data_IF_165202638005
#
_entry.id   IF_165202638005
#
_cell.length_a   1.000
_cell.length_b   1.000
_cell.length_c   1.000
_cell.angle_alpha   90.00
_cell.angle_beta   90.00
_cell.angle_gamma   90.00
#
_symmetry.space_group_name_H-M   'P 1'
#
loop_
_entity.id
_entity.type
_entity.pdbx_description
1 polymer ?
#
# COMPACT_ATOMS: atom_id res chain seq x y z
N UNK A 1 -11.51 -6.28 -8.59
CA UNK A 1 -10.49 -5.40 -9.21
C UNK A 1 -9.28 -5.74 -9.62
N UNK A 2 -8.44 -5.35 -10.52
CA UNK A 2 -6.79 -5.60 -11.06
C UNK A 2 -5.78 -4.78 -10.72
N UNK A 3 -4.78 -5.57 -10.04
CA UNK A 3 -3.57 -4.62 -10.26
C UNK A 3 -3.03 -4.59 -11.75
N UNK A 4 -2.53 -2.96 -11.48
CA UNK A 4 -1.56 -3.23 -12.89
C UNK A 4 0.08 -3.72 -12.14
N UNK A 5 0.70 -4.89 -12.44
CA UNK A 5 1.87 -5.32 -12.37
C UNK A 5 2.90 -4.60 -12.78
N UNK A 6 3.07 -3.76 -11.98
CA UNK A 6 4.78 -3.28 -11.56
C UNK A 6 5.86 -4.13 -11.95
N UNK A 7 6.02 -4.04 -13.21
CA UNK A 7 7.51 -5.12 -13.29
C UNK A 7 8.89 -4.68 -12.09
N UNK A 8 8.51 -3.22 -11.71
CA UNK A 8 9.73 -2.87 -10.89
C UNK A 8 9.76 -3.54 -9.48
N UNK A 9 11.06 -3.53 -8.70
CA UNK A 9 11.16 -3.97 -7.79
C UNK A 9 10.62 -3.12 -6.05
N UNK A 10 9.84 -3.56 -5.24
CA UNK A 10 9.04 -2.74 -4.34
C UNK A 10 10.20 -2.60 -3.16
N UNK A 11 10.93 -1.54 -2.91
CA UNK A 11 11.82 -1.50 -2.09
C UNK A 11 11.00 -0.66 -0.83
N UNK A 12 11.04 -1.40 0.72
CA UNK A 12 10.55 -0.37 1.92
C UNK A 12 10.78 0.85 1.83
N UNK A 13 9.48 2.14 2.35
CA UNK A 13 10.03 2.95 2.38
C UNK A 13 10.80 3.66 3.81
N UNK A 14 10.48 3.08 5.18
CA UNK A 14 10.90 2.45 6.26
C UNK A 14 12.38 2.07 6.53
N UNK A 15 12.68 0.73 5.67
CA UNK A 15 14.36 0.56 6.06
C UNK A 15 14.77 0.31 4.79
N UNK A 16 14.69 0.71 3.55
CA UNK A 16 15.15 0.55 1.97
C UNK A 16 14.73 -0.66 1.54
N UNK A 17 14.83 -2.21 2.37
CA UNK A 17 15.37 -3.30 2.18
C UNK A 17 13.73 -3.33 0.79
N UNK A 18 14.54 -4.39 0.17
CA UNK A 18 13.84 -5.19 -1.14
C UNK A 18 12.46 -5.50 -0.49
N UNK A 19 11.11 -5.58 -0.67
CA UNK A 19 10.31 -6.27 -0.21
C UNK A 19 10.12 -7.59 -1.43
N UNK A 20 10.48 -8.74 -0.68
CA UNK A 20 11.01 -10.41 -1.72
C UNK A 20 9.24 -11.00 -1.21
N UNK A 21 9.03 -10.89 0.04
CA UNK A 21 7.59 -11.72 0.46
C UNK A 21 6.32 -11.46 0.75
N UNK A 22 6.49 -10.56 1.79
CA UNK A 22 5.21 -9.83 2.20
C UNK A 22 4.96 -8.21 1.99
N UNK A 23 4.35 -7.54 1.66
CA UNK A 23 4.32 -5.95 1.92
C UNK A 23 2.99 -5.22 2.34
N UNK A 24 2.93 -4.24 2.52
CA UNK A 24 1.90 -3.11 2.62
C UNK A 24 1.91 -2.27 1.64
N UNK A 25 1.30 -1.32 0.78
CA UNK A 25 1.28 -0.20 -0.01
C UNK A 25 -0.09 0.20 -0.37
N UNK A 26 -0.23 1.93 -0.09
CA UNK A 26 -1.10 2.66 -0.73
C UNK A 26 -1.45 2.24 -1.63
N UNK A 27 -2.56 1.91 -2.81
CA UNK A 27 -3.23 2.18 -3.89
C UNK A 27 -4.49 3.35 -3.85
N UNK A 28 -4.51 3.76 -5.38
CA UNK A 28 -5.53 4.65 -5.25
C UNK A 28 -6.49 4.18 -6.34
N UNK A 29 -7.88 3.74 -6.02
CA UNK A 29 -8.86 3.04 -6.79
C UNK A 29 -9.66 3.99 -7.64
N UNK A 30 -9.17 3.50 -8.74
CA UNK A 30 -10.23 4.11 -10.28
C UNK A 30 -10.41 3.28 -11.07
N UNK A 31 -12.23 3.28 -11.28
CA UNK A 31 -13.14 2.97 -12.25
C UNK A 31 -12.50 1.01 -12.13
N UNK A 32 -12.57 0.35 -10.95
CA UNK A 32 -12.23 -0.96 -10.82
C UNK A 32 -10.99 -1.26 -11.02
N UNK A 33 -9.86 -0.29 -10.96
CA UNK A 33 -8.17 -0.75 -11.28
C UNK A 33 -7.83 0.00 -9.93
N UNK A 34 -6.74 -0.98 -9.10
CA UNK A 34 -5.83 -0.36 -8.33
C UNK A 34 -4.74 0.04 -9.24
N UNK A 35 -4.44 1.38 -8.46
CA UNK A 35 -2.86 1.89 -8.90
C UNK A 35 -1.82 2.14 -7.83
N UNK A 36 -1.00 1.30 -7.79
CA UNK A 36 -0.49 1.47 -6.82
C UNK A 36 0.58 1.85 -6.20
N UNK A 37 0.67 2.87 -5.44
CA UNK A 37 1.71 4.30 -5.49
C UNK A 37 2.75 3.05 -4.57
N UNK A 38 4.34 2.71 -5.23
CA UNK A 38 5.34 1.63 -4.36
C UNK A 38 6.40 2.33 -3.97
N UNK A 39 6.03 4.05 -3.80
CA UNK A 39 7.12 4.81 -3.02
C UNK A 39 6.58 4.78 -1.87
N UNK A 40 4.98 4.54 -1.61
CA UNK A 40 4.66 4.17 -0.07
C UNK A 40 4.91 2.93 0.56
N UNK A 41 5.91 1.85 -0.35
CA UNK A 41 5.77 0.45 0.17
C UNK A 41 6.61 0.21 1.54
N UNK A 42 5.87 -0.59 1.91
CA UNK A 42 6.17 -1.21 3.29
C UNK A 42 6.51 -2.38 3.77
N UNK A 43 7.44 -2.74 4.17
CA UNK A 43 7.77 -4.55 4.46
C UNK A 43 6.91 -4.90 5.32
N UNK A 44 6.39 -6.39 5.16
CA UNK A 44 5.82 -6.69 6.48
C UNK A 44 6.00 -6.53 7.66
N UNK A 45 7.96 -6.54 7.89
CA UNK A 45 8.50 -6.17 9.15
C UNK A 45 7.78 -4.96 10.13
N UNK A 46 8.50 -4.39 8.87
CA UNK A 46 8.31 -2.81 9.11
C UNK A 46 6.45 -2.42 9.60
N UNK A 47 5.74 -3.26 8.55
CA UNK A 47 4.50 -2.77 8.95
C UNK A 47 3.68 -3.36 10.04
N UNK A 48 4.62 -4.18 10.63
CA UNK A 48 4.21 -4.49 12.02
C UNK A 48 4.46 -4.21 12.99
N UNK A 49 6.05 -3.62 13.12
CA UNK A 49 6.63 -3.21 14.40
C UNK A 49 7.06 -1.78 14.36
N UNK A 50 6.86 -1.33 12.68
CA UNK A 50 7.02 0.47 13.27
C UNK A 50 5.78 1.43 12.98
N UNK A 51 4.81 0.63 11.83
CA UNK A 51 3.47 1.13 11.62
C UNK A 51 2.57 0.32 12.29
N UNK A 52 2.35 -0.60 12.38
CA UNK A 52 0.95 -1.30 12.74
C UNK A 52 1.38 -0.97 14.81
N UNK A 53 0.49 -0.56 15.36
CA UNK A 53 0.53 -0.54 16.73
C UNK A 53 0.44 -1.60 17.49
N UNK A 54 1.81 -2.01 17.82
CA UNK A 54 2.13 -3.18 18.70
C UNK A 54 1.71 -4.41 18.34
N UNK A 55 1.78 -4.80 16.83
CA UNK A 55 1.61 -6.15 16.17
C UNK A 55 0.63 -6.20 15.71
N UNK A 56 -0.22 -5.15 15.51
CA UNK A 56 -1.54 -5.38 14.31
C UNK A 56 -0.65 -4.83 13.03
N UNK A 57 -1.95 -5.45 11.85
CA UNK A 57 -1.18 -4.88 10.61
C UNK A 57 -1.53 -3.27 10.19
N UNK A 58 -0.47 -2.93 9.91
CA UNK A 58 -0.93 -1.15 9.41
C UNK A 58 -2.50 -0.87 8.82
N UNK A 59 -2.85 0.65 9.40
CA UNK A 59 -3.86 0.82 8.20
C UNK A 59 -3.70 2.01 7.43
N UNK A 60 -4.46 2.07 6.32
CA UNK A 60 -4.04 3.39 5.77
C UNK A 60 -3.69 4.19 5.77
N UNK A 61 -4.41 4.94 6.93
CA UNK A 61 -3.25 6.29 7.62
C UNK A 61 -2.16 6.17 8.44
N UNK A 62 -2.00 4.98 8.38
CA UNK A 62 -0.34 4.82 9.17
C UNK A 62 0.64 5.04 7.55
N UNK A 63 0.20 4.49 6.80
CA UNK A 63 1.31 4.47 5.96
C UNK A 63 1.16 5.67 5.04
N UNK A 64 -0.17 6.65 4.94
CA UNK A 64 -0.29 7.48 3.99
C UNK A 64 -0.08 8.52 4.90
N UNK A 65 0.87 9.90 5.11
CA UNK A 65 0.83 10.74 5.56
C UNK A 65 -0.04 12.00 5.35
N UNK A 66 -1.31 11.40 4.89
CA UNK A 66 -3.01 12.44 4.43
C UNK A 66 -3.24 13.26 5.35
N UNK A 67 -2.40 14.15 5.88
CA UNK A 67 -2.81 15.17 6.68
C UNK A 67 -4.83 15.26 6.87
N UNK A 68 -5.41 15.19 7.42
CA UNK A 68 -6.98 14.83 7.76
C UNK A 68 -7.37 15.82 7.41
N UNK A 69 -6.56 17.01 7.25
CA UNK A 69 -7.38 18.73 7.03
C UNK A 69 -7.38 19.14 5.83
N UNK A 70 -7.14 18.06 4.83
CA UNK A 70 -7.76 18.50 3.46
C UNK A 70 -8.93 18.58 2.91
N UNK A 71 -9.85 18.84 3.58
CA UNK A 71 -10.98 19.64 3.22
C UNK A 71 -10.82 20.77 2.23
N UNK A 72 -11.32 20.10 0.67
CA UNK A 72 -11.41 20.89 -0.66
C UNK A 72 -12.01 19.97 -1.37
N UNK A 73 -13.11 20.13 -2.29
CA UNK A 73 -13.70 19.42 -3.49
C UNK A 73 -12.53 19.60 -4.43
N UNK A 74 -12.58 18.57 -5.26
CA UNK A 74 -12.23 18.60 -6.71
C UNK A 74 -13.20 16.91 -7.12
N UNK A 75 -13.64 16.86 -8.31
CA UNK A 75 -14.40 15.71 -8.56
C UNK A 75 -13.60 14.93 -9.18
N UNK A 76 -13.18 13.86 -8.47
CA UNK A 76 -12.76 12.71 -9.11
C UNK A 76 -12.41 11.96 -7.70
N UNK A 77 -13.53 11.06 -6.98
CA UNK A 77 -13.57 10.05 -6.01
C UNK A 77 -12.21 8.89 -6.23
N UNK A 78 -11.12 9.32 -5.97
CA UNK A 78 -10.15 8.54 -5.61
C UNK A 78 -10.30 8.26 -4.63
N UNK A 79 -10.77 6.78 -4.61
CA UNK A 79 -10.53 6.15 -2.93
C UNK A 79 -9.49 5.45 -2.90
N UNK A 80 -8.27 6.08 -1.84
CA UNK A 80 -7.18 5.09 -1.11
C UNK A 80 -7.50 4.25 -0.53
N UNK A 81 -6.72 2.54 -1.09
CA UNK A 81 -6.80 1.98 -0.10
C UNK A 81 -5.57 1.38 0.59
N UNK A 82 -5.11 1.08 1.31
CA UNK A 82 -4.39 0.04 1.48
C UNK A 82 -4.29 -1.61 1.00
N UNK A 83 -3.20 -2.30 0.48
CA UNK A 83 -3.34 -2.99 -0.16
C UNK A 83 -2.31 -4.24 0.16
N UNK A 84 -2.53 -4.90 1.42
CA UNK A 84 -1.62 -6.01 1.95
C UNK A 84 -1.22 -7.61 0.46
N UNK A 85 -0.07 -6.92 -0.22
CA UNK A 85 0.02 -8.03 -0.95
C UNK A 85 1.01 -9.08 -0.70
N UNK A 86 1.13 -10.17 -1.31
CA UNK A 86 2.73 -10.96 -1.34
C UNK A 86 3.21 -10.78 -3.14
N UNK A 87 4.23 -10.81 -2.92
CA UNK A 87 5.29 -11.44 -4.11
C UNK A 87 5.04 -12.59 -4.30
N UNK A 88 5.50 -12.60 -5.43
CA UNK A 88 5.53 -14.22 -6.14
C UNK A 88 6.38 -13.74 -7.33
N UNK A 89 6.98 -15.31 -7.84
CA UNK A 89 7.26 -15.73 -8.89
C UNK A 89 6.79 -14.78 -10.17
N UNK A 90 5.35 -14.81 -10.02
CA UNK A 90 4.48 -14.17 -11.35
C UNK A 90 4.60 -12.40 -11.48
N UNK A 91 4.81 -11.58 -10.33
CA UNK A 91 4.51 -10.46 -9.65
C UNK A 91 4.07 -10.37 -8.30
N UNK A 92 3.06 -9.24 -8.50
CA UNK A 92 2.41 -8.62 -6.79
C UNK A 92 0.76 -9.49 -7.09
N UNK A 93 1.01 -10.03 -5.89
CA UNK A 93 -0.71 -10.86 -5.35
C UNK A 93 -1.36 -10.46 -4.43
N UNK A 94 -2.54 -9.35 -4.77
CA UNK A 94 -3.34 -8.94 -3.59
C UNK A 94 -3.98 -10.14 -2.90
N UNK A 95 -3.12 -10.03 -1.26
CA UNK A 95 -4.51 -11.19 -0.20
C UNK A 95 -5.44 -9.90 0.29
N UNK A 96 -5.02 -8.90 0.23
CA UNK A 96 -6.68 -8.05 0.94
C UNK A 96 -6.27 -6.52 0.52
N UNK A 97 -7.33 -6.19 0.37
CA UNK A 97 -7.37 -4.65 0.20
C UNK A 97 -8.30 -4.34 1.76
N UNK A 98 -7.67 -3.15 2.31
CA UNK A 98 -8.73 -2.36 3.62
C UNK A 98 -8.88 -0.95 2.84
N UNK A 99 -10.28 0.22 3.00
CA UNK A 99 -10.29 1.00 2.61
C UNK A 99 -9.78 1.58 3.93
#
# INVERSE_FOLDING_TARGET
MQLRSTSQPLNCSVCNDEITDIGYFAATVSKDEYKPNPQDAVCNACGFNQIGMMGCAPELADVTDFDSDSDSGSDQTLEQTLLHVRMTDNGISVISDKQ
#
